data_IF_450844055344
#
_entry.id   IF_450844055344
#
_cell.length_a   1.000
_cell.length_b   1.000
_cell.length_c   1.000
_cell.angle_alpha   90.00
_cell.angle_beta   90.00
_cell.angle_gamma   90.00
#
_symmetry.space_group_name_H-M   'P 1'
#
loop_
_entity.id
_entity.type
_entity.pdbx_description
1 polymer ?
#
# COMPACT_ATOMS: atom_id res chain seq x y z
N UNK A 1 21.63 -4.26 4.46
CA UNK A 1 21.41 -5.16 6.17
C UNK A 1 22.51 -4.85 6.89
N UNK A 2 23.70 -4.44 6.64
CA UNK A 2 24.94 -4.62 7.83
C UNK A 2 24.58 -3.12 8.55
N UNK A 3 24.01 -2.08 8.23
CA UNK A 3 23.56 -0.94 9.01
C UNK A 3 22.39 -1.02 9.64
N UNK A 4 21.43 -2.21 9.58
CA UNK A 4 20.41 -2.22 10.36
C UNK A 4 19.06 -1.77 9.22
N UNK A 5 19.38 -0.82 8.07
CA UNK A 5 18.05 -0.61 7.38
C UNK A 5 17.26 -2.01 7.12
N UNK A 6 15.83 -1.64 7.01
CA UNK A 6 14.54 -2.30 5.80
C UNK A 6 14.96 -2.09 4.59
N UNK A 7 15.06 -3.23 3.52
CA UNK A 7 15.07 -2.69 2.30
C UNK A 7 13.13 -2.43 1.87
N UNK A 8 12.70 -1.51 1.81
CA UNK A 8 11.53 -1.31 0.74
C UNK A 8 11.38 -1.08 -0.42
N UNK A 9 10.79 -2.08 -1.11
CA UNK A 9 10.29 -2.32 -2.60
C UNK A 9 9.41 -1.83 -3.30
N UNK A 10 7.91 -1.22 -2.13
CA UNK A 10 7.26 -0.09 -2.84
C UNK A 10 7.26 0.66 -4.12
N UNK A 11 8.16 1.67 -4.49
CA UNK A 11 8.73 1.96 -5.48
C UNK A 11 9.58 1.38 -6.62
N UNK A 12 9.71 0.14 -5.93
CA UNK A 12 10.91 -0.51 -7.31
C UNK A 12 10.11 -1.39 -8.43
N UNK A 13 10.57 -1.60 -9.23
CA UNK A 13 10.38 -2.16 -10.55
C UNK A 13 10.19 -3.67 -9.98
N UNK A 14 9.37 -4.21 -10.67
CA UNK A 14 9.56 -5.83 -10.55
C UNK A 14 10.59 -6.70 -10.04
N UNK A 15 11.23 -6.51 -11.59
CA UNK A 15 12.47 -7.08 -11.46
C UNK A 15 13.45 -6.60 -10.56
N UNK A 16 13.61 -5.44 -10.23
CA UNK A 16 14.91 -5.09 -9.15
C UNK A 16 13.79 -5.66 -7.98
N UNK A 17 13.06 -6.02 -7.66
CA UNK A 17 12.44 -6.29 -6.22
C UNK A 17 12.61 -8.05 -6.28
N UNK A 18 12.81 -8.90 -7.10
CA UNK A 18 13.19 -10.32 -7.10
C UNK A 18 14.71 -10.26 -7.31
N UNK A 19 15.33 -9.33 -7.30
CA UNK A 19 17.24 -9.06 -7.50
C UNK A 19 17.06 -8.73 -5.54
N UNK A 20 16.28 -7.64 -4.90
CA UNK A 20 16.47 -7.24 -3.71
C UNK A 20 15.95 -8.63 -2.92
N UNK A 21 15.69 -9.32 -3.31
CA UNK A 21 14.89 -10.57 -2.55
C UNK A 21 16.08 -11.43 -2.33
N UNK A 22 16.23 -11.82 -3.48
CA UNK A 22 17.87 -13.20 -4.16
C UNK A 22 18.96 -12.20 -3.26
N UNK A 23 19.27 -11.18 -3.04
CA UNK A 23 20.49 -10.41 -2.49
C UNK A 23 20.30 -10.27 -1.27
N UNK A 24 18.94 -9.87 -0.56
CA UNK A 24 19.35 -9.39 0.85
C UNK A 24 19.17 -10.72 1.76
N UNK A 25 19.84 -10.66 2.70
CA UNK A 25 20.15 -11.30 3.89
C UNK A 25 19.19 -11.59 5.12
N UNK A 26 18.33 -10.55 4.64
CA UNK A 26 17.29 -10.50 5.66
C UNK A 26 15.85 -9.85 5.15
N UNK A 27 14.87 -10.28 5.78
CA UNK A 27 13.53 -9.99 5.26
C UNK A 27 13.20 -8.90 4.62
N UNK A 28 12.41 -7.88 3.50
CA UNK A 28 12.26 -7.29 3.00
C UNK A 28 10.86 -6.96 2.96
N UNK A 29 10.18 -5.31 3.10
CA UNK A 29 9.01 -5.08 2.59
C UNK A 29 8.34 -4.60 1.49
N UNK A 30 7.34 -4.71 1.31
CA UNK A 30 6.47 -3.67 0.31
C UNK A 30 5.53 -3.06 1.08
N UNK A 31 6.31 -1.88 1.88
CA UNK A 31 5.54 -0.93 2.92
C UNK A 31 4.27 -0.69 2.53
N UNK A 32 4.23 -0.10 1.70
CA UNK A 32 2.36 0.68 0.76
C UNK A 32 2.54 0.07 -0.54
N UNK A 33 1.64 -0.61 -0.55
CA UNK A 33 1.01 -1.02 -2.17
C UNK A 33 0.06 -2.22 -2.20
N UNK A 34 -0.68 -2.26 -3.32
CA UNK A 34 -2.30 -3.04 -3.58
C UNK A 34 -1.47 -4.38 -4.19
N UNK A 35 -2.62 -5.19 -3.97
CA UNK A 35 -2.64 -6.57 -5.11
C UNK A 35 -2.65 -6.00 -6.77
N UNK A 36 -2.38 -6.08 -7.80
CA UNK A 36 -2.60 -5.79 -9.42
C UNK A 36 -3.61 -6.85 -9.68
N UNK A 37 -4.26 -7.95 -8.75
CA UNK A 37 -5.65 -8.56 -9.01
C UNK A 37 -6.61 -8.17 -8.69
N UNK A 38 -6.67 -6.89 -7.49
CA UNK A 38 -7.55 -6.14 -6.98
C UNK A 38 -8.08 -5.12 -7.91
N UNK A 39 -6.58 -4.43 -8.10
CA UNK A 39 -6.55 -3.44 -8.80
C UNK A 39 -5.23 -2.80 -9.84
N UNK A 40 -5.80 -3.00 -10.97
CA UNK A 40 -4.31 -2.78 -12.17
C UNK A 40 -3.30 -1.58 -12.37
N UNK A 41 -3.43 -1.38 -11.03
CA UNK A 41 -2.57 -0.14 -10.89
C UNK A 41 -0.98 -0.17 -10.87
N UNK A 42 -0.29 0.78 -11.92
CA UNK A 42 1.04 0.59 -11.57
C UNK A 42 1.76 0.43 -10.58
N UNK A 43 1.76 0.96 -9.97
CA UNK A 43 1.99 1.22 -8.45
C UNK A 43 1.79 -0.37 -7.77
N UNK A 44 0.81 -0.59 -7.81
CA UNK A 44 0.37 -2.19 -7.08
C UNK A 44 1.23 -3.38 -7.80
N UNK A 45 1.36 -4.69 -6.81
CA UNK A 45 2.33 -5.34 -7.11
C UNK A 45 1.43 -6.71 -7.66
N UNK A 46 2.41 -7.89 -8.72
CA UNK A 46 2.14 -9.06 -8.73
C UNK A 46 2.06 -9.85 -7.64
N UNK A 47 1.24 -11.04 -7.75
CA UNK A 47 0.58 -11.59 -6.79
C UNK A 47 1.64 -12.77 -6.66
N UNK A 48 2.71 -12.86 -8.15
CA UNK A 48 4.20 -13.60 -7.31
C UNK A 48 4.64 -12.97 -7.10
N UNK A 49 5.36 -11.32 -6.83
CA UNK A 49 5.92 -10.83 -6.18
C UNK A 49 5.66 -10.46 -4.37
N UNK A 50 4.43 -10.52 -4.13
CA UNK A 50 4.05 -10.67 -2.78
C UNK A 50 4.12 -11.87 -2.54
N UNK A 51 4.05 -13.09 -3.16
CA UNK A 51 4.38 -14.11 -2.87
C UNK A 51 5.71 -14.55 -2.12
N UNK A 52 6.87 -13.78 -3.06
CA UNK A 52 7.93 -14.06 -2.91
C UNK A 52 8.46 -13.13 -1.94
N UNK A 53 7.77 -12.28 -1.48
CA UNK A 53 8.42 -11.05 -0.33
C UNK A 53 7.91 -11.60 1.13
N UNK A 54 6.50 -12.44 0.67
CA UNK A 54 6.55 -12.79 2.44
C UNK A 54 6.78 -14.61 2.48
N UNK A 55 7.05 -15.08 1.29
CA UNK A 55 8.04 -16.41 1.60
C UNK A 55 8.97 -16.35 1.83
N UNK A 56 9.68 -15.06 1.82
CA UNK A 56 11.12 -14.79 2.08
C UNK A 56 11.03 -14.42 3.81
N UNK A 57 9.95 -14.27 4.34
CA UNK A 57 9.59 -13.73 5.67
C UNK A 57 9.47 -11.97 5.77
N UNK A 58 8.92 -11.63 4.68
CA UNK A 58 8.89 -10.13 4.58
C UNK A 58 7.51 -9.97 4.89
N UNK A 59 6.80 -8.81 3.94
CA UNK A 59 5.46 -8.21 4.66
C UNK A 59 5.13 -7.23 3.74
N UNK A 60 3.51 -7.45 3.22
CA UNK A 60 2.71 -6.27 2.14
C UNK A 60 2.23 -5.38 3.22
N UNK A 61 1.90 -4.10 3.27
CA UNK A 61 1.88 -3.21 3.44
C UNK A 61 0.64 -2.39 2.77
N UNK A 62 -0.70 -2.68 3.14
CA UNK A 62 -1.61 -1.99 2.24
C UNK A 62 -1.92 -0.66 1.99
N UNK A 63 -1.76 0.38 0.58
CA UNK A 63 -2.14 1.44 0.89
C UNK A 63 -3.79 1.84 0.62
N UNK A 64 -3.66 2.88 1.31
CA UNK A 64 -4.99 3.40 1.41
C UNK A 64 -4.94 4.95 0.26
N UNK A 65 -3.75 4.89 -0.73
CA UNK A 65 -3.86 6.20 -1.90
C UNK A 65 -4.63 5.92 -2.71
N UNK A 66 -5.18 6.70 -3.19
CA UNK A 66 -7.00 6.44 -4.41
C UNK A 66 -6.04 6.24 -5.37
N UNK A 67 -5.00 6.21 -5.98
CA UNK A 67 -4.21 5.84 -7.49
C UNK A 67 -4.36 4.12 -7.11
N UNK A 68 -3.77 4.12 -5.37
CA UNK A 68 -3.85 1.96 -5.65
C UNK A 68 -4.83 1.23 -5.21
N UNK A 69 -6.05 2.36 -5.21
CA UNK A 69 -7.33 1.80 -4.61
C UNK A 69 -8.39 1.46 -6.17
N UNK A 70 -9.02 0.23 -5.95
CA UNK A 70 -10.31 -0.15 -6.66
C UNK A 70 -11.14 1.02 -6.55
N UNK A 71 -11.69 1.84 -7.27
CA UNK A 71 -12.75 3.03 -7.45
C UNK A 71 -12.18 4.27 -6.93
N UNK A 72 -10.71 4.05 -6.78
CA UNK A 72 -9.98 5.47 -5.91
C UNK A 72 -10.88 5.95 -4.63
N UNK A 73 -10.75 7.47 -4.64
CA UNK A 73 -11.38 8.11 -3.60
C UNK A 73 -12.81 7.44 -3.62
N UNK A 74 -14.23 6.90 -3.93
CA UNK A 74 -14.53 6.15 -3.79
C UNK A 74 -14.50 4.70 -3.44
N UNK A 75 -13.09 4.38 -3.36
CA UNK A 75 -13.35 2.95 -2.57
C UNK A 75 -13.71 3.22 -1.25
N UNK A 76 -14.92 1.72 -0.86
CA UNK A 76 -15.41 1.82 0.39
C UNK A 76 -14.77 1.14 1.39
N UNK A 77 -14.59 1.24 2.51
CA UNK A 77 -14.23 0.35 3.87
C UNK A 77 -14.45 -0.60 3.52
N UNK A 78 -15.70 -1.53 3.35
CA UNK A 78 -15.77 -2.93 2.61
C UNK A 78 -14.79 -3.56 1.45
N UNK A 79 -15.09 -3.07 0.82
CA UNK A 79 -14.33 -3.16 -0.12
C UNK A 79 -13.05 -3.48 -0.06
N UNK A 80 -12.32 -2.21 0.91
CA UNK A 80 -10.95 -2.72 0.77
C UNK A 80 -10.56 -3.70 2.21
N UNK A 81 -11.43 -3.69 2.94
CA UNK A 81 -11.23 -4.75 3.88
C UNK A 81 -11.78 -6.25 3.39
N UNK A 82 -12.09 -6.29 2.37
CA UNK A 82 -12.60 -7.55 1.76
C UNK A 82 -11.44 -8.42 1.17
N UNK A 83 -10.69 -6.82 0.38
CA UNK A 83 -9.43 -7.64 -0.55
C UNK A 83 -8.37 -7.87 1.00
N UNK A 84 -8.55 -7.33 1.69
CA UNK A 84 -7.67 -7.27 2.92
C UNK A 84 -7.68 -8.89 3.48
N UNK A 85 -8.80 -9.50 3.46
CA UNK A 85 -9.34 -11.33 3.55
C UNK A 85 -8.72 -11.91 2.78
N UNK A 86 -8.91 -11.62 1.33
CA UNK A 86 -8.57 -12.49 0.00
C UNK A 86 -7.38 -12.37 0.23
N UNK A 87 -6.16 -11.32 0.46
CA UNK A 87 -5.00 -11.26 0.75
C UNK A 87 -4.15 -12.11 1.91
N UNK A 88 -5.35 -12.33 3.20
CA UNK A 88 -5.08 -13.07 3.66
C UNK A 88 -5.16 -14.47 3.61
N UNK A 89 -6.28 -15.00 2.74
CA UNK A 89 -6.19 -16.00 3.00
C UNK A 89 -4.94 -16.78 1.26
N UNK A 90 -4.18 -16.09 0.76
CA UNK A 90 -3.07 -15.65 -0.48
C UNK A 90 -1.76 -15.84 0.41
N UNK A 91 -1.61 -15.07 1.45
CA UNK A 91 -0.46 -14.44 1.96
C UNK A 91 0.03 -14.97 3.08
N UNK A 92 -1.35 -15.29 4.09
CA UNK A 92 -1.22 -15.15 5.78
C UNK A 92 -1.20 -14.36 6.59
N UNK A 93 -2.51 -14.33 7.50
CA UNK A 93 -2.06 -13.25 8.38
C UNK A 93 -1.18 -12.31 8.62
N UNK A 94 -0.14 -13.32 8.96
CA UNK A 94 1.08 -12.50 9.86
C UNK A 94 2.16 -11.90 9.02
N UNK A 95 1.69 -12.10 7.61
CA UNK A 95 2.48 -11.50 6.32
C UNK A 95 2.07 -9.82 5.56
N UNK A 96 1.33 -9.93 6.46
CA UNK A 96 0.33 -8.63 6.27
C UNK A 96 0.25 -7.35 7.13
N UNK A 97 0.05 -6.06 6.84
CA UNK A 97 0.09 -4.73 7.36
C UNK A 97 -0.85 -3.39 6.81
N UNK A 98 -1.07 -2.73 7.31
CA UNK A 98 -1.39 -1.31 6.68
C UNK A 98 -0.52 -0.30 6.45
N UNK A 99 -0.37 0.21 5.43
CA UNK A 99 0.71 1.39 4.71
C UNK A 99 -0.12 2.19 3.98
N UNK A 100 -0.15 3.31 4.83
CA UNK A 100 -1.46 3.91 3.95
C UNK A 100 -1.23 4.89 3.12
N UNK A 101 -0.03 4.97 3.37
CA UNK A 101 0.76 6.18 1.86
C UNK A 101 -0.21 7.97 2.20
N UNK A 102 -0.29 8.41 3.30
CA UNK A 102 -1.55 9.30 3.70
C UNK A 102 -0.45 10.79 3.39
N UNK A 103 -0.99 11.65 2.52
CA UNK A 103 -0.44 12.58 2.36
C UNK A 103 -1.44 13.89 2.71
N UNK A 104 -1.09 13.22 4.21
CA UNK A 104 -2.15 14.37 5.31
C UNK A 104 -1.95 16.23 5.20
N UNK A 105 -2.31 16.93 4.95
CA UNK A 105 -2.86 18.69 5.64
C UNK A 105 -1.47 18.49 4.31
N UNK A 106 -0.87 18.18 3.27
CA UNK A 106 0.21 18.83 1.97
C UNK A 106 -0.68 19.68 1.58
N UNK A 107 -0.01 20.58 0.72
CA UNK A 107 -0.71 21.83 0.09
C UNK A 107 -0.36 21.12 -1.16
N UNK A 108 -1.57 21.42 -2.67
CA UNK A 108 -1.05 21.14 -3.41
C UNK A 108 0.07 21.55 -4.11
N UNK A 109 0.81 22.71 -3.27
CA UNK A 109 2.10 22.92 -4.75
C UNK A 109 3.41 22.03 -4.05
N UNK A 110 3.30 20.68 -3.32
CA UNK A 110 3.60 19.93 -2.89
C UNK A 110 3.93 18.60 -4.71
N UNK A 111 2.70 18.04 -4.72
CA UNK A 111 2.47 17.39 -6.12
C UNK A 111 3.33 18.24 -7.56
N UNK A 112 2.69 19.42 -7.44
CA UNK A 112 3.32 20.52 -8.47
C UNK A 112 4.77 20.40 -8.51
N UNK A 113 5.60 20.38 -7.03
CA UNK A 113 7.13 20.33 -7.21
C UNK A 113 7.43 19.17 -7.62
N UNK A 114 6.93 17.94 -7.09
CA UNK A 114 7.51 16.51 -7.29
C UNK A 114 6.93 16.21 -8.86
N UNK A 115 6.01 17.03 -9.29
CA UNK A 115 6.12 17.09 -11.02
C UNK A 115 6.58 17.74 -11.55
N UNK A 116 7.07 18.53 -11.18
CA UNK A 116 8.39 19.24 -11.70
C UNK A 116 9.76 19.03 -12.45
N UNK A 117 9.52 18.02 -11.95
CA UNK A 117 10.65 16.56 -12.37
C UNK A 117 11.02 16.11 -13.90
N UNK A 118 11.90 16.17 -14.46
CA UNK A 118 11.69 16.05 -16.15
C UNK A 118 11.38 14.65 -16.42
N UNK A 119 11.60 14.03 -15.28
CA UNK A 119 10.68 12.40 -15.65
C UNK A 119 9.55 12.22 -15.77
N UNK A 120 8.60 12.87 -14.83
CA UNK A 120 7.35 13.11 -14.65
C UNK A 120 6.30 13.98 -15.85
N UNK A 121 7.16 14.65 -16.44
CA UNK A 121 6.49 15.63 -17.53
C UNK A 121 5.12 15.70 -18.60
N UNK A 122 5.76 14.06 -18.63
CA UNK A 122 4.82 13.88 -19.97
C UNK A 122 3.75 11.98 -19.86
N UNK A 123 4.33 11.57 -18.53
CA UNK A 123 3.28 10.46 -17.77
C UNK A 123 2.80 10.78 -16.54
N UNK A 124 1.15 10.63 -17.36
CA UNK A 124 -0.13 10.83 -15.79
C UNK A 124 0.33 9.20 -15.04
N UNK A 125 1.17 10.03 -13.82
CA UNK A 125 1.00 8.75 -12.44
C UNK A 125 -0.22 9.19 -11.94
N UNK A 126 -1.49 9.64 -12.26
CA UNK A 126 -2.45 10.46 -11.19
C UNK A 126 -2.46 11.17 -10.65
N UNK A 127 -1.45 11.85 -9.85
CA UNK A 127 -1.61 12.33 -9.22
C UNK A 127 -1.54 13.81 -9.87
N UNK A 128 -1.87 14.82 -9.22
CA UNK A 128 -2.41 16.28 -9.72
C UNK A 128 -2.15 16.01 -11.65
N UNK A 129 -3.68 15.27 -12.16
CA UNK A 129 -3.74 15.16 -13.75
C UNK A 129 -3.73 17.14 -13.77
N UNK A 130 -3.71 17.11 -15.47
CA UNK A 130 -3.76 18.16 -15.89
C UNK A 130 -4.63 19.37 -15.65
N UNK A 131 -5.80 18.82 -15.19
CA UNK A 131 -7.56 19.36 -14.86
C UNK A 131 -7.82 19.23 -13.14
N UNK A 132 -6.45 18.56 -12.36
CA UNK A 132 -6.18 18.46 -10.90
C UNK A 132 -4.64 18.47 -10.24
N UNK A 133 -4.30 19.87 -10.03
CA UNK A 133 -3.30 19.83 -9.57
C UNK A 133 -2.81 19.49 -8.69
N UNK A 134 -3.78 18.76 -7.37
CA UNK A 134 -3.34 18.28 -5.91
C UNK A 134 -3.58 16.86 -5.73
N UNK A 135 -3.13 16.53 -4.33
CA UNK A 135 -3.39 15.37 -4.32
C UNK A 135 -4.71 14.77 -4.47
N UNK A 136 -5.22 13.60 -4.57
CA UNK A 136 -6.41 13.16 -4.82
C UNK A 136 -7.11 13.00 -3.78
N UNK A 137 -8.29 13.33 -4.13
CA UNK A 137 -9.76 13.06 -2.86
C UNK A 137 -9.22 11.97 -1.53
N UNK A 138 -9.46 12.04 -0.86
CA UNK A 138 -8.93 10.61 0.11
C UNK A 138 -10.50 10.02 0.22
N UNK A 139 -10.76 8.73 0.36
CA UNK A 139 -11.70 7.79 0.89
C UNK A 139 -12.23 8.31 1.98
N UNK A 140 -13.69 8.59 2.11
CA UNK A 140 -14.57 9.20 2.90
C UNK A 140 -14.17 8.76 4.40
N UNK A 141 -13.80 7.28 4.68
CA UNK A 141 -13.60 6.53 5.90
C UNK A 141 -11.88 6.89 6.23
N UNK A 142 -11.45 7.09 5.61
CA UNK A 142 -9.99 7.46 6.01
C UNK A 142 -9.14 9.11 5.14
N UNK A 143 -9.32 9.99 6.30
CA UNK A 143 -8.77 11.15 5.33
C UNK A 143 -7.96 11.97 6.47
N UNK A 144 -7.41 11.34 7.69
CA UNK A 144 -6.45 11.55 8.59
C UNK A 144 -6.19 10.70 9.25
N UNK A 145 -4.40 10.67 9.76
CA UNK A 145 -4.23 9.65 10.66
C UNK A 145 -5.21 9.16 11.91
N UNK A 146 -6.01 9.78 12.23
CA UNK A 146 -7.14 9.37 13.28
C UNK A 146 -7.86 8.71 13.15
N UNK A 147 -8.01 8.41 11.97
CA UNK A 147 -8.99 7.71 11.13
C UNK A 147 -8.72 5.95 10.90
N UNK A 148 -7.53 5.26 11.40
CA UNK A 148 -6.85 4.09 11.29
C UNK A 148 -7.94 3.42 12.08
N UNK A 149 -8.60 3.95 13.57
CA UNK A 149 -10.14 3.00 14.28
C UNK A 149 -10.70 2.19 13.07
N UNK A 150 -11.24 2.77 12.17
CA UNK A 150 -12.37 2.87 11.50
C UNK A 150 -11.49 1.50 10.19
N UNK A 151 -10.70 1.27 9.96
CA UNK A 151 -10.12 0.05 9.78
C UNK A 151 -9.98 -1.14 10.47
N UNK A 152 -9.79 -1.11 11.57
CA UNK A 152 -9.82 -1.91 12.42
C UNK A 152 -11.80 -2.34 12.69
N UNK A 153 -12.24 -1.94 12.88
CA UNK A 153 -13.81 -1.96 12.54
C UNK A 153 -14.47 -2.83 11.51
N UNK A 154 -13.50 -2.53 9.98
CA UNK A 154 -13.96 -2.61 8.71
C UNK A 154 -13.58 -4.07 8.82
N UNK A 155 -11.98 -4.54 9.28
CA UNK A 155 -11.71 -6.06 10.17
C UNK A 155 -12.50 -6.66 10.58
N UNK A 156 -13.11 -6.35 11.56
CA UNK A 156 -14.06 -7.00 12.37
C UNK A 156 -15.22 -7.32 12.27
N UNK A 157 -15.39 -6.39 11.39
CA UNK A 157 -16.61 -6.56 9.96
C UNK A 157 -17.10 -7.38 9.39
N UNK A 158 -16.37 -7.89 8.24
CA UNK A 158 -15.61 -8.95 7.64
C UNK A 158 -15.38 -10.30 8.34
N UNK A 159 -15.05 -10.24 9.46
CA UNK A 159 -14.63 -11.92 10.08
C UNK A 159 -13.65 -11.61 10.90
N UNK A 160 -12.33 -11.09 10.70
CA UNK A 160 -11.27 -11.03 11.05
C UNK A 160 -11.52 -11.03 13.11
N UNK A 161 -10.58 -12.16 13.96
CA UNK A 161 -10.87 -11.76 15.48
C UNK A 161 -10.14 -10.81 15.34
N UNK A 162 -9.84 -10.50 17.50
CA UNK A 162 -8.92 -9.79 17.42
C UNK A 162 -7.76 -10.09 17.67
N UNK A 163 -7.29 -10.77 17.37
CA UNK A 163 -5.77 -11.17 17.14
C UNK A 163 -5.15 -10.91 16.01
N UNK A 164 -5.75 -11.75 14.58
CA UNK A 164 -5.95 -11.26 13.36
C UNK A 164 -5.94 -9.73 13.52
N UNK A 165 -6.86 -9.12 13.56
CA UNK A 165 -6.91 -7.62 13.35
C UNK A 165 -5.72 -6.83 14.09
N UNK A 166 -5.66 -7.27 14.94
CA UNK A 166 -4.28 -6.43 15.19
C UNK A 166 -3.17 -6.51 14.96
N UNK A 167 -2.85 -7.94 14.53
CA UNK A 167 -1.83 -8.06 13.54
C UNK A 167 -1.51 -7.34 12.17
N UNK A 168 -2.55 -7.07 11.62
CA UNK A 168 -2.88 -6.44 10.37
C UNK A 168 -2.17 -5.13 10.94
N UNK A 169 -2.98 -4.87 12.09
CA UNK A 169 -3.53 -3.19 12.51
C UNK A 169 -1.63 -2.54 13.22
N UNK A 170 -0.30 -3.54 12.87
CA UNK A 170 0.88 -3.22 13.13
C UNK A 170 1.74 -4.16 14.12
N UNK A 171 0.95 -5.41 14.87
CA UNK A 171 1.95 -6.68 15.71
C UNK A 171 2.43 -7.20 14.51
N UNK A 172 1.63 -6.97 13.54
CA UNK A 172 2.80 -8.20 12.71
C UNK A 172 4.56 -7.45 12.37
N UNK A 173 4.92 -6.33 12.77
CA UNK A 173 6.19 -5.40 12.52
C UNK A 173 7.01 -5.84 13.23
#
# INVERSE_FOLDING_TARGET
>A
NRIGLVIDVSHTSERSSFDAIKYSERPIVISHANPIWWHPSKRNKSDILIKEVTSAGGMIGFSIYPHHLKDGSNCTLESFSTMIAQSADKYGVDNIGIGSDICQNQPDSVVEWMRNGTWSKEIDYGEGAKDDAGFPNQPTWFKKTSDFPNILDGLKKIGFNNEEALKIMGLNL
#
